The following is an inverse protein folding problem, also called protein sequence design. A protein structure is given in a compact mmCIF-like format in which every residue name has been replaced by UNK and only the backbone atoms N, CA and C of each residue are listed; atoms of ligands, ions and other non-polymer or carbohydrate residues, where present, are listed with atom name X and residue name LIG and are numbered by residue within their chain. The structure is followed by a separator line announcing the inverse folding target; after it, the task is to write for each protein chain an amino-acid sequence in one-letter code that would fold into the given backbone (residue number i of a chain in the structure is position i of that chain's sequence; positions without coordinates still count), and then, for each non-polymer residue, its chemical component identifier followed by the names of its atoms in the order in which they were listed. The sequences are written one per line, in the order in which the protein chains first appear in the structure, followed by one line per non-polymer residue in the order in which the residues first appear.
data_IF_507456370796
#
_entry.id   IF_507456370796
#
_cell.length_a   1.000
_cell.length_b   1.000
_cell.length_c   1.000
_cell.angle_alpha   90.00
_cell.angle_beta   90.00
_cell.angle_gamma   90.00
#
_symmetry.space_group_name_H-M   'P 1'
#
loop_
_entity.id
_entity.type
_entity.pdbx_description
1 polymer ?
#
# COMPACT_ATOMS: atom_id res chain seq x y z
N UNK A 1 -5.24 4.21 11.21
CA UNK A 1 -4.14 4.25 11.97
C UNK A 1 -3.32 3.07 11.30
N UNK A 2 -1.72 2.93 11.03
CA UNK A 2 -1.12 2.22 10.26
C UNK A 2 -0.48 1.80 11.79
N UNK A 3 0.30 0.28 11.67
CA UNK A 3 1.26 -0.30 12.23
C UNK A 3 2.59 0.11 12.07
N UNK A 4 2.77 0.46 10.72
CA UNK A 4 4.52 0.61 10.10
C UNK A 4 5.02 2.27 10.58
N UNK A 5 4.21 3.25 10.94
CA UNK A 5 4.74 3.86 11.03
C UNK A 5 5.87 4.51 10.31
N UNK A 6 5.94 4.99 9.58
CA UNK A 6 6.50 5.48 8.04
C UNK A 6 6.54 6.63 8.34
N UNK A 7 7.82 7.50 7.83
CA UNK A 7 8.05 8.74 8.40
C UNK A 7 7.18 9.56 7.80
N UNK A 8 7.05 9.62 6.30
CA UNK A 8 6.95 10.22 5.02
C UNK A 8 5.41 9.76 5.21
N UNK A 9 4.70 9.07 5.98
CA UNK A 9 3.25 8.64 5.43
C UNK A 9 2.20 10.03 6.34
N UNK A 10 1.31 10.19 5.52
CA UNK A 10 0.55 11.46 5.61
C UNK A 10 -0.33 11.13 7.36
N UNK A 11 -0.35 9.64 7.44
CA UNK A 11 -1.57 9.32 8.88
C UNK A 11 -0.60 9.50 9.67
N UNK A 12 0.63 9.87 10.03
CA UNK A 12 1.57 10.28 11.13
C UNK A 12 0.72 12.18 11.36
N UNK A 13 0.40 13.29 10.81
CA UNK A 13 -0.20 14.37 10.70
C UNK A 13 -2.24 14.25 11.01
N UNK A 14 -2.42 13.42 10.84
CA UNK A 14 -3.78 13.02 10.20
C UNK A 14 -4.70 12.82 11.55
N UNK A 15 -4.26 11.72 12.77
CA UNK A 15 -4.47 11.52 13.80
C UNK A 15 -3.74 11.82 15.15
N UNK A 16 -3.93 12.07 15.81
CA UNK A 16 -3.60 12.95 17.13
C UNK A 16 -3.73 11.79 18.42
N UNK A 17 -4.40 10.82 18.31
CA UNK A 17 -4.54 9.42 19.40
C UNK A 17 -3.76 8.50 18.54
N UNK A 18 -2.72 7.74 19.89
CA UNK A 18 -1.52 6.53 19.62
C UNK A 18 -2.37 5.30 19.46
N UNK A 19 -3.73 4.87 19.42
CA UNK A 19 -5.09 4.25 19.90
C UNK A 19 -4.96 3.74 18.35
N UNK A 20 -4.85 2.08 18.26
CA UNK A 20 -5.55 1.57 16.50
C UNK A 20 -7.14 1.40 16.51
N UNK A 21 -7.79 1.50 15.60
CA UNK A 21 -9.23 1.18 15.39
C UNK A 21 -9.66 0.18 14.67
N UNK A 22 -10.01 -0.77 15.20
CA UNK A 22 -10.31 -1.71 14.18
C UNK A 22 -11.94 -1.44 14.33
N UNK A 23 -12.68 -1.36 12.70
CA UNK A 23 -14.03 -1.79 13.00
C UNK A 23 -14.30 -3.35 12.22
N UNK A 24 -15.00 -3.30 13.04
CA UNK A 24 -15.37 -5.11 13.34
C UNK A 24 -17.12 -5.30 12.75
N UNK A 25 -17.67 -4.20 11.89
CA UNK A 25 -19.34 -4.34 11.60
C UNK A 25 -19.02 -4.55 10.13
N UNK A 26 -18.26 -5.57 9.82
CA UNK A 26 -17.83 -6.24 8.13
C UNK A 26 -19.04 -6.61 7.26
N UNK A 27 -20.03 -6.22 7.97
CA UNK A 27 -21.51 -6.18 7.13
C UNK A 27 -22.05 -5.49 6.59
N UNK A 28 -21.69 -4.33 7.25
CA UNK A 28 -21.81 -2.75 6.57
C UNK A 28 -21.05 -2.08 5.84
N UNK A 29 -19.65 -2.95 5.61
CA UNK A 29 -18.50 -2.74 4.06
C UNK A 29 -19.36 -3.72 3.22
N UNK A 30 -19.69 -4.77 3.10
CA UNK A 30 -20.52 -5.69 2.44
C UNK A 30 -21.53 -5.31 1.69
N UNK A 31 -22.34 -4.69 2.57
CA UNK A 31 -23.35 -4.23 2.11
C UNK A 31 -23.23 -2.87 1.13
N UNK A 32 -22.14 -1.85 1.67
CA UNK A 32 -21.77 -0.51 0.73
C UNK A 32 -20.95 -1.35 -0.38
N UNK A 33 -20.51 -1.99 -0.12
CA UNK A 33 -19.72 -2.52 -1.72
C UNK A 33 -20.74 -2.80 -2.44
N UNK A 34 -21.48 -4.01 -2.17
CA UNK A 34 -22.62 -4.62 -3.35
C UNK A 34 -23.82 -3.09 -3.62
N UNK A 35 -24.03 -2.38 -2.96
CA UNK A 35 -25.11 -1.10 -3.19
C UNK A 35 -24.34 -0.33 -4.00
N UNK A 36 -23.21 -0.16 -4.21
CA UNK A 36 -21.86 0.89 -5.17
C UNK A 36 -22.04 0.33 -6.42
N UNK A 37 -21.47 -1.43 -6.60
CA UNK A 37 -21.57 -2.16 -7.68
C UNK A 37 -23.35 -2.42 -8.35
N UNK A 38 -24.06 -2.38 -7.75
CA UNK A 38 -25.76 -2.21 -8.19
C UNK A 38 -25.72 -0.83 -8.69
N UNK A 39 -25.68 0.02 -8.12
CA UNK A 39 -25.46 1.41 -8.74
C UNK A 39 -24.97 1.90 -10.32
N UNK A 40 -23.54 0.97 -10.27
CA UNK A 40 -22.65 1.25 -11.12
C UNK A 40 -22.64 0.15 -12.11
N UNK A 41 -23.83 -0.74 -12.11
CA UNK A 41 -23.50 -1.84 -12.92
C UNK A 41 -22.67 -2.14 -14.62
N UNK A 42 -22.74 -0.67 -15.14
CA UNK A 42 -22.09 -0.72 -16.35
C UNK A 42 -20.71 -0.02 -15.92
N UNK A 43 -20.28 0.27 -15.29
CA UNK A 43 -19.30 0.79 -14.81
C UNK A 43 -18.02 -0.23 -14.50
N UNK A 44 -16.84 -0.04 -14.88
CA UNK A 44 -15.48 -0.19 -14.48
C UNK A 44 -15.08 0.33 -12.82
N UNK A 45 -15.15 -0.66 -12.04
CA UNK A 45 -14.76 -0.41 -10.48
C UNK A 45 -13.76 -0.71 -10.02
N UNK A 46 -12.85 -0.13 -9.48
CA UNK A 46 -11.73 -0.46 -8.41
C UNK A 46 -12.07 -0.25 -7.00
N UNK A 47 -12.09 -1.08 -5.75
CA UNK A 47 -12.12 -0.84 -4.55
C UNK A 47 -10.63 -0.56 -3.91
N UNK A 48 -10.60 0.10 -3.40
CA UNK A 48 -9.08 0.38 -2.45
C UNK A 48 -9.08 0.00 -1.00
N UNK A 49 -8.82 -1.06 -0.67
CA UNK A 49 -8.79 -1.61 0.60
C UNK A 49 -7.74 -0.80 0.97
N UNK A 50 -7.96 -0.40 2.66
CA UNK A 50 -6.86 -0.05 3.49
C UNK A 50 -6.95 1.65 3.31
N UNK A 51 -7.56 2.28 2.84
CA UNK A 51 -7.18 4.30 2.42
C UNK A 51 -5.95 4.68 3.56
N UNK A 52 -7.20 4.75 5.08
CA UNK A 52 -6.19 5.43 6.20
C UNK A 52 -5.23 4.45 6.99
N UNK A 53 -4.99 2.81 6.76
CA UNK A 53 -4.33 2.21 7.02
C UNK A 53 -3.09 1.70 5.91
N UNK A 54 -2.86 0.43 6.72
CA UNK A 54 -1.93 -0.62 5.31
C UNK A 54 -2.98 -2.18 5.41
N UNK A 55 -3.47 -2.35 4.35
CA UNK A 55 -4.40 -3.21 3.84
C UNK A 55 -4.53 -4.67 4.65
N UNK A 56 -3.19 -5.16 4.86
CA UNK A 56 -2.75 -6.41 5.21
C UNK A 56 -2.07 -6.32 6.75
N UNK A 57 -1.63 -5.56 7.30
CA UNK A 57 -1.08 -5.15 8.17
C UNK A 57 -1.41 -6.34 9.73
N UNK A 58 -2.42 -5.71 9.59
CA UNK A 58 -3.74 -6.51 11.05
C UNK A 58 -4.51 -7.83 10.56
N UNK A 59 -4.16 -8.36 9.45
CA UNK A 59 -5.28 -9.56 8.65
C UNK A 59 -5.38 -10.99 9.66
N UNK A 60 -3.91 -10.80 10.46
CA UNK A 60 -3.87 -12.12 11.23
C UNK A 60 -4.91 -11.87 12.14
N UNK A 61 -5.25 -10.68 12.81
CA UNK A 61 -6.19 -10.08 13.81
C UNK A 61 -7.68 -10.25 12.91
N UNK A 62 -7.85 -9.34 12.14
CA UNK A 62 -8.96 -9.00 11.74
C UNK A 62 -9.54 -10.06 10.57
N UNK A 63 -9.10 -10.53 9.68
CA UNK A 63 -9.14 -11.32 8.93
C UNK A 63 -10.22 -10.92 7.65
N UNK A 64 -10.36 -9.26 7.41
CA UNK A 64 -11.11 -8.70 7.16
C UNK A 64 -10.77 -9.04 5.35
N UNK A 65 -9.82 -9.44 4.96
CA UNK A 65 -9.39 -9.73 3.43
C UNK A 65 -9.80 -10.75 3.00
N UNK A 66 -10.45 -12.09 4.13
CA UNK A 66 -10.44 -13.15 4.42
C UNK A 66 -12.35 -13.05 3.91
N UNK A 67 -12.76 -11.84 4.68
CA UNK A 67 -14.01 -11.95 4.95
C UNK A 67 -14.23 -11.47 3.71
N UNK A 68 -14.10 -10.35 3.13
CA UNK A 68 -14.65 -9.46 1.67
C UNK A 68 -14.18 -10.13 0.73
N UNK A 69 -13.55 -11.48 0.28
CA UNK A 69 -13.24 -11.52 -0.76
C UNK A 69 -13.61 -12.85 -1.79
N UNK A 70 -15.06 -13.03 -0.89
CA UNK A 70 -16.16 -13.98 -1.42
C UNK A 70 -16.95 -13.20 -2.09
N UNK A 71 -17.26 -11.61 -2.08
CA UNK A 71 -18.08 -10.34 -3.06
C UNK A 71 -16.77 -10.69 -4.47
N UNK A 72 -16.44 -10.34 -4.32
CA UNK A 72 -15.58 -10.30 -5.32
C UNK A 72 -14.96 -11.61 -6.18
N UNK A 73 -15.17 -12.83 -5.79
CA UNK A 73 -15.31 -14.07 -6.07
C UNK A 73 -16.69 -14.41 -7.10
N UNK A 74 -17.55 -13.26 -6.85
CA UNK A 74 -19.02 -13.55 -7.35
C UNK A 74 -19.10 -12.03 -8.41
N UNK A 75 -18.47 -11.12 -8.25
CA UNK A 75 -18.65 -10.01 -8.73
C UNK A 75 -16.96 -9.74 -9.68
N UNK A 76 -16.88 -10.57 -10.47
CA UNK A 76 -15.51 -10.82 -11.34
C UNK A 76 -15.23 -9.96 -12.50
N UNK A 77 -15.85 -9.05 -12.57
CA UNK A 77 -15.81 -7.92 -13.75
C UNK A 77 -15.26 -6.59 -12.78
N UNK A 78 -15.21 -6.59 -11.23
CA UNK A 78 -15.31 -5.35 -10.39
C UNK A 78 -13.91 -5.53 -9.86
N UNK A 79 -12.75 -4.94 -9.63
CA UNK A 79 -11.66 -4.93 -8.87
C UNK A 79 -11.72 -4.76 -7.64
N UNK A 80 -10.87 -5.60 -6.63
CA UNK A 80 -9.93 -5.04 -5.60
C UNK A 80 -8.85 -4.67 -5.19
N UNK A 81 -7.89 -3.58 -4.63
CA UNK A 81 -6.80 -3.04 -4.30
C UNK A 81 -6.53 -3.66 -2.91
N UNK A 82 -5.73 -4.29 -2.69
CA UNK A 82 -4.84 -4.65 -1.17
C UNK A 82 -3.60 -3.70 -1.18
N UNK A 83 -3.58 -2.68 -0.98
CA UNK A 83 -2.36 -2.04 -1.00
C UNK A 83 -1.61 -1.82 0.58
N UNK A 84 -0.46 -2.65 0.37
CA UNK A 84 0.18 -2.71 1.56
C UNK A 84 1.84 -3.09 1.50
N UNK A 85 2.70 -2.79 2.72
CA UNK A 85 3.91 -3.50 3.09
C UNK A 85 4.04 -4.37 3.84
N UNK A 86 2.64 -5.53 4.08
CA UNK A 86 2.97 -6.51 5.18
C UNK A 86 3.45 -7.81 4.64
N UNK A 87 4.14 -8.34 5.10
CA UNK A 87 4.23 -9.85 4.55
C UNK A 87 3.63 -11.18 5.25
N UNK A 88 2.52 -10.57 5.36
CA UNK A 88 1.06 -11.61 5.26
C UNK A 88 0.64 -12.08 4.40
N UNK A 89 0.70 -13.38 4.53
CA UNK A 89 0.45 -14.07 2.86
C UNK A 89 -1.18 -14.94 3.21
N UNK A 90 -1.41 -14.59 4.31
CA UNK A 90 -2.81 -15.20 4.49
C UNK A 90 -3.93 -14.26 4.20
N UNK A 91 -4.90 -13.95 3.63
CA UNK A 91 -5.73 -15.97 3.33
C UNK A 91 -5.23 -16.39 1.80
N UNK A 92 -4.17 -15.34 1.23
CA UNK A 92 -4.06 -16.03 -0.43
C UNK A 92 -3.02 -16.63 -0.65
N UNK A 93 -2.48 -17.38 0.20
CA UNK A 93 -2.00 -19.00 0.11
C UNK A 93 -2.58 -19.85 0.18
N UNK A 94 -3.95 -19.71 0.36
CA UNK A 94 -5.38 -20.95 0.86
C UNK A 94 -6.07 -20.74 0.25
N UNK A 95 -5.81 -19.69 -0.89
CA UNK A 95 -6.93 -19.24 -1.88
C UNK A 95 -6.73 -19.53 -3.67
N UNK A 96 -7.49 -19.83 -4.39
CA UNK A 96 -7.35 -19.89 -5.57
C UNK A 96 -7.23 -18.85 -6.19
N UNK A 97 -6.04 -17.91 -6.61
CA UNK A 97 -6.30 -16.66 -7.57
C UNK A 97 -7.03 -16.15 -7.87
N UNK A 98 -7.87 -15.28 -7.88
CA UNK A 98 -8.92 -14.17 -8.63
C UNK A 98 -8.07 -13.13 -9.59
N UNK A 99 -8.34 -12.84 -10.52
CA UNK A 99 -7.92 -11.91 -11.70
C UNK A 99 -8.64 -10.77 -11.36
N UNK A 100 -9.38 -10.27 -10.48
CA UNK A 100 -9.30 -9.35 -10.14
C UNK A 100 -9.09 -8.75 -8.65
N UNK A 101 -8.66 -9.60 -8.23
CA UNK A 101 -7.78 -8.97 -7.12
C UNK A 101 -6.25 -8.70 -7.10
N UNK A 102 -5.86 -7.77 -6.66
CA UNK A 102 -4.80 -6.83 -6.91
C UNK A 102 -3.65 -6.64 -5.48
N UNK A 103 -3.03 -7.96 -5.14
CA UNK A 103 -1.81 -7.34 -4.26
C UNK A 103 -0.88 -6.53 -4.55
N UNK A 104 -1.32 -5.39 -3.81
CA UNK A 104 -0.67 -3.95 -4.24
C UNK A 104 0.83 -3.77 -3.39
N UNK A 105 1.70 -4.08 -4.00
CA UNK A 105 3.17 -3.94 -2.77
C UNK A 105 3.43 -1.98 -3.06
N UNK A 106 3.99 -1.37 -1.66
CA UNK A 106 4.39 -0.18 -1.70
C UNK A 106 6.00 -0.75 -1.75
N UNK A 107 6.85 -0.09 -2.64
CA UNK A 107 8.29 -0.47 -2.36
C UNK A 107 8.90 0.80 -2.50
N UNK A 108 10.19 0.82 -2.42
CA UNK A 108 11.72 1.60 -2.68
C UNK A 108 12.61 1.26 -2.00
N UNK A 109 13.48 1.64 -2.71
CA UNK A 109 15.25 1.18 -1.90
C UNK A 109 15.41 0.62 -0.92
N UNK A 110 16.09 -0.54 -0.52
CA UNK A 110 16.10 -0.95 0.56
C UNK A 110 17.01 0.25 1.65
N UNK A 111 17.93 0.95 1.22
CA UNK A 111 18.77 1.85 1.84
C UNK A 111 17.66 3.01 2.64
N UNK A 112 16.86 3.18 1.77
CA UNK A 112 15.70 4.60 2.16
C UNK A 112 14.48 4.28 3.08
N UNK A 113 14.43 2.82 2.41
CA UNK A 113 13.06 1.83 3.34
C UNK A 113 13.67 2.35 5.06
N UNK A 114 15.25 1.64 4.49
CA UNK A 114 15.68 1.49 6.68
C UNK A 114 15.79 2.47 7.41
N UNK A 115 15.65 3.99 6.37
CA UNK A 115 15.70 5.13 7.45
C UNK A 115 14.26 5.63 7.55
N UNK A 116 13.60 5.22 6.70
CA UNK A 116 12.59 6.06 6.88
C UNK A 116 11.07 5.35 6.64
N UNK A 117 11.19 3.73 6.66
CA UNK A 117 9.89 2.40 6.63
C UNK A 117 10.20 2.16 8.30
N UNK A 118 10.02 2.97 9.16
CA UNK A 118 10.62 2.56 10.47
C UNK A 118 10.05 1.10 11.13
N UNK A 119 9.39 0.77 10.92
CA UNK A 119 8.03 -0.72 11.73
C UNK A 119 8.06 -1.54 10.54
N UNK A 120 8.09 -1.11 9.14
CA UNK A 120 7.94 -2.07 8.17
C UNK A 120 8.47 -3.10 7.92
N UNK A 121 8.39 -4.12 7.31
CA UNK A 121 9.36 -5.61 6.75
C UNK A 121 10.34 -4.96 5.87
N UNK A 122 11.25 -5.17 5.72
CA UNK A 122 12.34 -5.20 4.92
C UNK A 122 11.83 -5.30 3.38
N UNK A 123 12.56 -4.26 2.51
CA UNK A 123 12.12 -4.45 0.85
C UNK A 123 12.59 -5.91 0.62
N UNK A 124 13.67 -6.62 0.79
CA UNK A 124 14.30 -7.90 0.54
C UNK A 124 12.82 -9.08 1.31
N UNK A 125 12.32 -8.88 2.29
CA UNK A 125 10.91 -9.79 2.66
C UNK A 125 9.60 -9.84 2.02
N UNK A 126 9.41 -8.43 1.49
CA UNK A 126 8.21 -7.59 0.72
C UNK A 126 8.71 -8.66 -0.29
N UNK A 127 9.86 -8.69 -1.33
CA UNK A 127 9.86 -8.79 -2.75
C UNK A 127 9.65 -10.77 -2.49
N UNK A 128 10.11 -11.45 -1.21
CA UNK A 128 9.89 -12.74 -1.10
C UNK A 128 8.45 -12.99 -1.08
N UNK A 129 7.95 -12.20 -0.60
CA UNK A 129 6.23 -12.58 -0.65
C UNK A 129 5.88 -12.59 -2.06
N UNK A 130 6.17 -11.27 -2.45
CA UNK A 130 5.75 -10.80 -3.38
C UNK A 130 5.94 -11.96 -4.92
N UNK A 131 6.93 -12.74 -4.63
CA UNK A 131 7.68 -13.39 -5.52
C UNK A 131 6.39 -15.12 -5.20
N UNK A 132 6.66 -15.38 -3.83
CA UNK A 132 5.88 -16.54 -4.05
C UNK A 132 4.16 -16.24 -3.80
N UNK A 133 3.94 -15.04 -3.83
CA UNK A 133 2.21 -15.21 -4.41
C UNK A 133 1.83 -14.61 -5.89
N UNK A 134 3.01 -14.55 -6.52
CA UNK A 134 3.37 -14.42 -7.85
C UNK A 134 3.46 -15.79 -8.66
N UNK A 135 4.32 -16.74 -7.51
CA UNK A 135 3.90 -18.06 -8.67
C UNK A 135 3.03 -18.61 -8.32
N UNK A 136 1.88 -18.33 -6.96
CA UNK A 136 0.78 -18.74 -7.22
C UNK A 136 -0.55 -18.33 -8.57
N UNK A 137 -0.01 -17.25 -8.91
CA UNK A 137 -0.91 -16.86 -9.98
C UNK A 137 -1.31 -15.38 -9.77
N UNK A 138 -1.06 -15.13 -8.59
CA UNK A 138 -1.97 -13.52 -7.75
C UNK A 138 -1.66 -12.23 -9.19
N UNK A 139 -2.17 -11.46 -9.23
CA UNK A 139 -2.13 -10.36 -9.65
C UNK A 139 -1.31 -9.28 -8.88
N UNK A 140 -0.02 -8.69 -9.20
CA UNK A 140 0.93 -7.98 -8.45
C UNK A 140 0.68 -6.82 -8.92
N UNK A 141 0.10 -5.69 -7.96
CA UNK A 141 0.64 -4.13 -8.03
C UNK A 141 1.71 -3.75 -7.81
N UNK A 142 2.55 -2.60 -8.29
CA UNK A 142 3.72 -2.45 -7.67
C UNK A 142 3.64 -0.85 -7.75
N UNK A 143 3.83 -0.51 -6.38
CA UNK A 143 3.45 1.10 -5.62
C UNK A 143 4.69 1.79 -5.36
N UNK A 144 5.65 2.43 -6.14
CA UNK A 144 6.65 3.89 -5.80
C UNK A 144 5.98 4.79 -5.71
N UNK A 145 5.31 5.07 -4.54
CA UNK A 145 4.94 5.81 -3.92
C UNK A 145 4.80 6.36 -2.03
N UNK A 146 5.50 7.15 -2.07
CA UNK A 146 6.07 8.24 -2.53
C UNK A 146 7.91 7.47 -3.33
N UNK A 147 8.35 7.92 -4.49
CA UNK A 147 9.62 8.41 -4.74
C UNK A 147 10.31 9.18 -3.57
N UNK A 148 11.58 8.81 -3.19
CA UNK A 148 12.36 9.57 -2.62
C UNK A 148 13.71 10.09 -3.72
N UNK A 149 13.73 11.26 -3.51
CA UNK A 149 15.14 11.20 -4.25
C UNK A 149 16.00 11.93 -3.15
N UNK A 150 17.03 11.39 -3.35
CA UNK A 150 18.41 11.61 -2.66
C UNK A 150 19.50 11.38 -3.78
N UNK A 151 20.53 11.05 -2.70
CA UNK A 151 22.27 10.76 -3.33
C UNK A 151 22.19 9.16 -4.31
N UNK A 152 22.25 9.26 -5.24
CA UNK A 152 22.67 8.23 -6.09
C UNK A 152 20.64 7.92 -6.55
N UNK A 153 19.78 7.93 -6.01
CA UNK A 153 18.69 7.66 -6.48
C UNK A 153 18.18 6.61 -7.64
N UNK A 154 18.85 7.15 -8.82
CA UNK A 154 18.50 6.59 -10.13
C UNK A 154 18.93 5.17 -9.97
N UNK A 155 20.06 4.77 -9.42
CA UNK A 155 20.86 3.53 -9.51
C UNK A 155 20.07 2.84 -8.36
N UNK A 156 19.81 3.12 -7.45
CA UNK A 156 19.18 2.73 -6.61
C UNK A 156 17.67 2.36 -6.32
N UNK A 157 17.29 2.99 -7.46
CA UNK A 157 15.80 2.55 -8.03
C UNK A 157 15.82 1.46 -9.05
N UNK A 158 16.73 1.49 -9.97
CA UNK A 158 16.97 0.23 -11.15
C UNK A 158 17.53 -0.17 -10.39
N UNK A 159 18.77 -0.87 -9.23
CA UNK A 159 19.00 -2.10 -8.78
C UNK A 159 17.61 -2.74 -8.15
N UNK A 160 16.84 -1.85 -7.29
CA UNK A 160 15.50 -2.69 -6.84
C UNK A 160 14.27 -3.12 -8.19
N UNK A 161 14.73 -2.43 -9.23
CA UNK A 161 13.63 -2.76 -10.19
C UNK A 161 14.49 -4.27 -10.92
N UNK A 162 15.44 -4.39 -10.88
CA UNK A 162 16.44 -5.17 -11.54
C UNK A 162 16.00 -6.42 -10.43
N UNK A 163 15.97 -6.27 -9.23
CA UNK A 163 16.18 -7.65 -8.16
C UNK A 163 14.66 -7.91 -8.59
N UNK A 164 13.55 -6.98 -8.66
CA UNK A 164 12.04 -7.66 -8.60
C UNK A 164 11.94 -8.22 -10.37
N UNK A 165 12.07 -7.85 -11.11
CA UNK A 165 11.92 -8.38 -12.70
C UNK A 165 12.59 -9.61 -12.46
N UNK A 166 14.17 -10.40 -12.32
CA UNK A 166 15.02 -11.25 -11.88
C UNK A 166 14.09 -12.44 -11.09
N UNK A 167 13.15 -11.88 -10.47
CA UNK A 167 12.30 -12.98 -9.48
C UNK A 167 10.90 -13.09 -9.44
N UNK A 168 10.55 -12.06 -10.39
CA UNK A 168 9.01 -12.42 -10.74
C UNK A 168 8.55 -12.25 -11.88
N UNK A 169 7.94 -13.08 -13.11
CA UNK A 169 6.76 -12.75 -14.28
C UNK A 169 6.54 -11.78 -14.49
N UNK A 170 7.07 -11.49 -15.43
CA UNK A 170 6.64 -9.93 -16.17
C UNK A 170 4.62 -10.01 -15.71
N UNK A 171 4.46 -11.46 -16.42
CA UNK A 171 2.72 -11.70 -16.94
C UNK A 171 2.22 -11.72 -15.13
N UNK A 172 2.78 -11.47 -13.86
CA UNK A 172 2.21 -11.32 -12.64
C UNK A 172 1.59 -10.34 -12.55
N UNK A 173 2.42 -9.31 -12.96
CA UNK A 173 2.01 -7.66 -12.68
C UNK A 173 0.71 -7.13 -13.34
N UNK A 174 0.18 -6.40 -12.89
CA UNK A 174 -0.91 -6.06 -13.44
C UNK A 174 -1.40 -4.08 -13.68
N UNK A 175 -0.17 -3.88 -12.50
CA UNK A 175 0.09 -2.16 -12.62
C UNK A 175 1.28 -1.84 -11.75
N UNK A 176 2.00 -0.71 -12.24
CA UNK A 176 2.81 -0.29 -11.76
C UNK A 176 2.59 1.09 -11.45
N UNK A 177 2.63 2.03 -10.59
CA UNK A 177 2.20 3.53 -10.57
C UNK A 177 3.40 3.90 -9.56
N UNK A 178 3.92 5.27 -10.02
CA UNK A 178 4.90 6.04 -9.53
C UNK A 178 3.69 7.80 -8.88
N UNK A 179 3.97 8.09 -7.67
CA UNK A 179 3.98 9.05 -7.16
C UNK A 179 4.82 10.11 -6.34
N UNK A 180 5.13 11.05 -6.50
CA UNK A 180 6.29 11.99 -5.84
C UNK A 180 5.23 12.63 -4.41
N UNK A 181 6.59 12.30 -3.44
CA UNK A 181 5.81 12.73 -1.86
C UNK A 181 5.41 14.34 -2.25
N UNK A 182 4.34 14.16 -1.74
CA UNK A 182 3.42 15.30 -1.13
C UNK A 182 3.13 14.67 0.05
N UNK A 183 2.35 16.44 1.02
CA UNK A 183 1.63 16.48 2.03
C UNK A 183 0.74 17.59 1.97
N UNK A 184 -0.67 17.25 2.55
CA UNK A 184 -1.62 18.71 3.12
C UNK A 184 -0.27 19.56 3.97
N UNK A 185 -0.59 20.54 4.02
CA UNK A 185 -0.10 21.79 4.23
C UNK A 185 0.01 21.62 5.93
N UNK A 186 -1.46 21.28 6.24
CA UNK A 186 -2.17 21.17 7.88
C UNK A 186 -1.01 19.85 8.53
N UNK A 187 -1.19 18.43 7.87
CA UNK A 187 -0.29 17.43 7.95
C UNK A 187 0.59 17.41 7.95
N UNK A 188 1.77 18.17 7.12
CA UNK A 188 3.09 18.65 7.05
C UNK A 188 3.43 19.03 8.64
N UNK A 189 3.07 19.91 8.62
CA UNK A 189 3.30 20.88 9.84
C UNK A 189 2.94 19.93 11.29
N UNK A 190 2.40 18.87 11.23
CA UNK A 190 2.68 18.11 12.36
C UNK A 190 3.32 16.92 12.22
N UNK A 191 3.58 16.05 11.24
CA UNK A 191 4.67 15.29 10.92
C UNK A 191 6.42 16.19 11.16
N UNK A 192 6.56 17.53 10.31
CA UNK A 192 7.68 18.34 10.85
C UNK A 192 7.99 18.06 12.35
N UNK A 193 6.86 18.42 13.55
CA UNK A 193 6.70 18.17 14.87
C UNK A 193 7.35 16.77 15.37
N UNK A 194 7.43 16.20 14.75
CA UNK A 194 7.54 14.43 15.11
C UNK A 194 8.96 14.14 14.59
N UNK A 195 9.13 14.86 13.98
CA UNK A 195 10.87 14.11 13.28
C UNK A 195 11.45 15.64 12.62
N UNK A 196 11.42 16.40 13.22
CA UNK A 196 12.55 18.27 13.16
C UNK A 196 13.70 18.16 12.40
N UNK A 197 14.08 16.75 12.69
CA UNK A 197 15.65 16.48 12.07
C UNK A 197 15.95 15.54 10.73
N UNK A 198 14.94 14.99 10.39
CA UNK A 198 14.35 14.34 9.43
C UNK A 198 14.68 15.24 8.01
N UNK A 199 15.90 14.51 7.28
CA UNK A 199 16.84 15.28 6.47
C UNK A 199 15.65 15.45 4.95
N UNK A 200 14.76 15.04 4.88
CA UNK A 200 13.45 14.30 3.97
C UNK A 200 12.79 15.45 4.34
N UNK A 201 12.61 16.50 5.30
CA UNK A 201 10.94 17.31 5.50
C UNK A 201 12.21 18.88 5.55
N UNK A 202 13.58 18.73 5.48
CA UNK A 202 14.18 19.82 5.66
C UNK A 202 14.71 20.11 4.25
N UNK A 203 14.45 18.85 3.13
CA UNK A 203 15.04 19.39 1.78
C UNK A 203 13.90 20.26 1.26
N UNK A 204 14.41 21.41 -0.17
CA UNK A 204 13.56 22.42 -0.47
C UNK A 204 12.49 22.01 -0.96
N UNK A 205 11.44 21.76 -0.20
CA UNK A 205 9.96 21.49 -0.46
C UNK A 205 9.15 22.61 -1.06
N UNK A 206 8.47 22.83 -2.10
CA UNK A 206 7.50 23.73 -2.83
C UNK A 206 5.79 23.61 -2.13
N UNK A 207 5.75 24.62 -1.85
CA UNK A 207 3.64 24.73 -1.61
C UNK A 207 3.07 25.13 -3.07
N UNK A 208 2.40 23.97 -3.42
CA UNK A 208 1.33 24.46 -4.11
C UNK A 208 -0.45 23.87 -4.21
N UNK A 209 -0.92 24.80 -4.03
CA UNK A 209 -2.38 24.10 -4.20
C UNK A 209 -2.65 23.36 -2.34
N UNK A 210 -1.82 24.11 -1.59
CA UNK A 210 -2.03 23.73 -0.40
C UNK A 210 -1.41 22.31 -0.29
N UNK A 211 -0.47 21.64 -1.28
CA UNK A 211 -0.15 20.49 -0.87
C UNK A 211 1.45 20.92 -0.84
N UNK A 212 2.16 20.14 -0.27
CA UNK A 212 3.82 20.53 0.31
C UNK A 212 4.20 19.26 -0.36
N UNK A 213 4.99 19.42 -1.90
CA UNK A 213 6.48 18.37 -2.41
C UNK A 213 7.49 18.73 -2.83
#
# INVERSE_FOLDING_TARGET
NCLYDCKYCFLQGMYSSANYVIFVNFEDFDTAIKNTIEKNINSKLTFFSGYDCDSLALENVTGFAKHILPIFKTYTQIEIEFRTKSIQKQPFLSLKPMKNVILAYSLMPELMSNSLDNKAPSISRRISVISELASKGWKIGLRFDPLIHGENWKELYQELLENIYNKISFDSFHSVSFGSLRFPKKMFKNIFRLYPNEPLFTSPLSLNNNMIS
#
